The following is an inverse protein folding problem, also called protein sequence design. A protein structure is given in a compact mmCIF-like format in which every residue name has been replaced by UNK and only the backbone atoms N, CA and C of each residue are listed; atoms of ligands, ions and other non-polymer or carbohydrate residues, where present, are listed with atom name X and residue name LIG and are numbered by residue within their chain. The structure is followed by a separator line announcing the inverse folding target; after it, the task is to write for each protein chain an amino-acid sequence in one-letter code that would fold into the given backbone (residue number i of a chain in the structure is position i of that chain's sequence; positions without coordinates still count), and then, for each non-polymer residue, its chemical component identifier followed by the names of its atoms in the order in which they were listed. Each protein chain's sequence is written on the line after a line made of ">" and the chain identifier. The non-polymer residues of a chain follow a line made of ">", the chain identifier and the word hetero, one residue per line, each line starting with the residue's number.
data_IF_174761291818
#
_entry.id   IF_174761291818
#
_cell.length_a   1.000
_cell.length_b   1.000
_cell.length_c   1.000
_cell.angle_alpha   90.00
_cell.angle_beta   90.00
_cell.angle_gamma   90.00
#
_symmetry.space_group_name_H-M   'P 1'
#
loop_
_entity.id
_entity.type
_entity.pdbx_description
1 polymer ?
#
# COMPACT_ATOMS: atom_id res chain seq x y z
N UNK A 1 -2.07 15.98 0.01
CA UNK A 1 -2.96 15.04 0.15
C UNK A 1 -1.57 14.02 0.20
N UNK A 2 -1.82 12.51 0.58
CA UNK A 2 -0.86 12.16 0.64
C UNK A 2 -1.50 10.80 0.70
N UNK A 3 -1.08 9.75 0.32
CA UNK A 3 -1.95 8.22 0.80
C UNK A 3 -1.07 7.66 2.35
N UNK A 4 -2.08 7.19 2.99
CA UNK A 4 -1.74 6.47 4.36
C UNK A 4 -2.07 4.77 4.41
N UNK A 5 -1.26 4.20 4.76
CA UNK A 5 -1.87 2.88 4.84
C UNK A 5 -2.67 2.70 6.46
N UNK A 6 -3.83 1.85 6.27
CA UNK A 6 -4.30 1.63 7.91
C UNK A 6 -4.78 0.16 8.21
N UNK A 7 -4.98 0.12 9.42
CA UNK A 7 -5.02 -1.49 9.76
C UNK A 7 -4.07 -1.97 10.40
N UNK A 8 -3.82 -3.51 10.07
CA UNK A 8 -2.51 -3.97 10.91
C UNK A 8 -3.29 -5.42 9.79
N UNK A 9 -1.50 -5.68 9.36
CA UNK A 9 -1.40 -6.96 8.31
C UNK A 9 -1.35 -8.04 9.47
N UNK A 10 -2.20 -9.20 9.19
CA UNK A 10 -2.22 -10.13 10.21
C UNK A 10 -2.12 -11.81 9.21
N UNK A 11 -0.77 -12.39 9.25
CA UNK A 11 -0.47 -13.20 8.52
C UNK A 11 0.27 -14.64 9.29
N UNK A 12 0.10 -15.73 8.52
CA UNK A 12 0.43 -16.54 9.07
C UNK A 12 1.60 -17.32 8.31
N UNK A 13 2.78 -17.95 9.08
CA UNK A 13 3.89 -18.26 8.60
C UNK A 13 4.36 -20.05 9.79
N UNK A 14 4.54 -21.03 9.07
CA UNK A 14 5.17 -22.04 9.63
C UNK A 14 4.06 -22.30 11.13
N UNK A 15 2.68 -21.93 10.61
CA UNK A 15 1.60 -22.37 12.08
C UNK A 15 1.60 -21.33 13.03
N UNK A 16 2.53 -20.39 12.89
CA UNK A 16 2.32 -19.37 13.98
C UNK A 16 1.93 -17.63 13.11
N UNK A 17 1.27 -16.94 13.92
CA UNK A 17 0.41 -15.94 13.53
C UNK A 17 1.76 -14.63 13.67
N UNK A 18 2.03 -14.08 12.82
CA UNK A 18 2.38 -12.20 13.34
C UNK A 18 1.72 -11.45 12.77
N UNK A 19 1.63 -10.29 13.04
CA UNK A 19 1.06 -8.93 13.11
C UNK A 19 1.94 -7.97 12.91
N UNK A 20 1.67 -6.84 11.85
CA UNK A 20 2.50 -5.39 11.58
C UNK A 20 1.23 -4.44 11.51
N UNK A 21 1.60 -3.56 12.49
CA UNK A 21 0.72 -1.86 12.32
C UNK A 21 1.09 -1.55 10.86
N UNK A 22 0.05 -0.78 10.42
CA UNK A 22 -0.11 -0.11 9.06
C UNK A 22 0.95 1.00 9.41
N UNK A 23 1.60 1.34 10.62
CA UNK A 23 1.88 2.62 10.85
C UNK A 23 3.93 2.22 10.54
N UNK A 24 3.64 0.42 10.43
CA UNK A 24 5.03 0.36 10.19
C UNK A 24 5.13 0.23 8.75
N UNK A 25 4.26 0.32 8.20
CA UNK A 25 4.47 0.24 6.78
C UNK A 25 5.60 1.24 5.86
N UNK A 26 7.03 1.01 5.69
CA UNK A 26 7.53 2.00 4.68
C UNK A 26 7.58 2.54 3.18
N UNK A 27 6.87 3.82 3.39
CA UNK A 27 6.78 4.32 2.09
C UNK A 27 8.07 4.52 0.74
N UNK A 28 8.19 3.64 0.13
CA UNK A 28 9.28 3.89 -0.78
C UNK A 28 8.26 4.30 -2.59
N UNK A 29 9.48 4.83 -3.08
CA UNK A 29 9.01 5.02 -4.39
C UNK A 29 7.92 5.99 -4.50
N UNK A 30 7.58 7.16 -5.14
CA UNK A 30 6.64 8.02 -5.66
C UNK A 30 6.53 8.14 -7.05
N UNK A 31 5.89 7.15 -7.64
CA UNK A 31 5.84 7.95 -9.30
C UNK A 31 4.23 8.28 -9.64
N UNK A 32 4.94 9.07 -10.75
CA UNK A 32 3.51 9.58 -11.21
C UNK A 32 3.30 8.63 -12.88
N UNK A 33 1.97 8.22 -12.68
CA UNK A 33 1.82 7.62 -14.25
C UNK A 33 1.37 8.20 -15.42
N UNK A 34 0.54 9.15 -15.05
CA UNK A 34 0.17 9.95 -16.33
C UNK A 34 -0.20 11.02 -15.63
N UNK A 35 0.51 12.04 -16.55
CA UNK A 35 -0.30 13.68 -16.55
C UNK A 35 -1.25 14.14 -17.12
N UNK A 36 -2.43 14.56 -16.32
CA UNK A 36 -3.34 15.09 -16.43
C UNK A 36 -3.56 16.18 -17.20
N UNK A 37 -4.11 16.96 -18.66
CA UNK A 37 -3.90 18.53 -18.86
C UNK A 37 -3.93 19.35 -17.70
N UNK A 38 -3.93 20.76 -17.86
CA UNK A 38 -3.57 21.56 -16.76
C UNK A 38 -5.39 21.71 -16.09
N UNK A 39 -5.11 21.23 -14.95
CA UNK A 39 -6.62 21.41 -14.02
C UNK A 39 -6.95 20.02 -13.81
N UNK A 40 -6.68 19.30 -14.92
CA UNK A 40 -7.38 17.76 -14.79
C UNK A 40 -6.63 16.91 -13.56
N UNK A 41 -7.53 15.40 -13.41
CA UNK A 41 -6.93 14.86 -12.40
C UNK A 41 -5.60 13.59 -13.01
N UNK A 42 -4.21 13.76 -11.84
CA UNK A 42 -3.28 13.18 -12.19
C UNK A 42 -3.37 11.67 -11.54
N UNK A 43 -2.35 10.71 -12.35
CA UNK A 43 -2.71 9.19 -11.78
C UNK A 43 -1.59 9.51 -11.17
N UNK A 44 -1.11 8.54 -10.05
CA UNK A 44 0.12 8.27 -9.35
C UNK A 44 0.12 6.75 -8.90
N UNK A 45 1.27 6.49 -8.67
CA UNK A 45 1.67 5.22 -8.10
C UNK A 45 2.16 5.42 -6.74
N UNK A 46 2.04 4.87 -5.42
CA UNK A 46 3.37 4.22 -4.84
C UNK A 46 3.38 2.85 -3.86
N UNK A 47 4.32 2.77 -3.55
CA UNK A 47 4.92 1.19 -3.33
C UNK A 47 4.95 1.44 -1.40
N UNK A 48 4.26 0.71 -0.72
CA UNK A 48 4.49 0.90 0.60
C UNK A 48 5.14 -0.79 0.74
N UNK A 49 6.55 -0.88 1.49
CA UNK A 49 6.84 -2.48 2.31
C UNK A 49 6.88 -2.60 3.95
N UNK A 50 7.31 -3.88 4.02
CA UNK A 50 6.89 -4.10 5.46
C UNK A 50 7.30 -5.55 5.39
N UNK A 51 8.58 -5.55 6.58
CA UNK A 51 9.48 -6.61 6.40
C UNK A 51 9.56 -7.04 8.09
N UNK A 52 9.73 -8.51 8.05
CA UNK A 52 9.99 -9.33 9.43
C UNK A 52 11.25 -10.17 9.06
N UNK A 53 12.20 -10.08 9.72
CA UNK A 53 13.55 -10.84 9.31
C UNK A 53 13.31 -10.71 7.56
N UNK A 54 13.77 -11.88 6.86
CA UNK A 54 13.72 -12.48 5.92
C UNK A 54 12.26 -11.99 5.02
N UNK A 55 11.20 -12.12 5.41
CA UNK A 55 10.31 -11.93 4.91
C UNK A 55 9.44 -10.76 4.50
N UNK A 56 9.47 -10.28 3.46
CA UNK A 56 9.17 -8.92 2.90
C UNK A 56 7.47 -8.77 2.15
N UNK A 57 6.83 -7.88 2.70
CA UNK A 57 5.81 -7.53 1.91
C UNK A 57 5.72 -6.58 1.47
N UNK A 58 4.94 -5.95 0.13
CA UNK A 58 5.00 -4.70 -0.53
C UNK A 58 3.81 -5.01 -1.34
N UNK A 59 3.68 -3.32 -1.14
CA UNK A 59 2.14 -2.94 -1.75
C UNK A 59 2.35 -2.16 -2.70
N UNK A 60 1.64 -2.38 -3.64
CA UNK A 60 1.70 -1.24 -5.17
C UNK A 60 0.07 -0.57 -4.72
N UNK A 61 0.40 0.61 -4.61
CA UNK A 61 -1.13 1.23 -4.37
C UNK A 61 -1.07 2.44 -5.72
N UNK A 62 -2.56 2.46 -6.57
CA UNK A 62 -2.62 3.38 -7.50
C UNK A 62 -3.79 4.44 -7.16
N UNK A 63 -3.91 5.81 -7.20
CA UNK A 63 -4.71 7.05 -7.05
C UNK A 63 -4.73 7.82 -7.65
N UNK A 64 -5.52 8.38 -7.80
CA UNK A 64 -5.43 9.46 -8.50
C UNK A 64 -5.68 11.06 -7.63
N UNK A 65 -5.23 12.07 -7.95
CA UNK A 65 -4.82 13.27 -7.44
C UNK A 65 -6.04 14.14 -8.19
N UNK A 66 -7.13 14.67 -8.11
CA UNK A 66 -8.40 15.96 -9.04
C UNK A 66 -8.49 16.74 -7.78
N UNK A 67 -9.31 18.03 -8.32
CA UNK A 67 -9.82 18.83 -7.86
C UNK A 67 -10.47 18.63 -6.44
N UNK A 68 -11.23 17.45 -6.65
CA UNK A 68 -12.20 16.46 -5.58
C UNK A 68 -11.28 15.97 -4.71
N UNK A 69 -10.00 16.06 -4.68
CA UNK A 69 -9.03 15.41 -3.51
C UNK A 69 -8.33 14.29 -4.48
N UNK A 70 -8.15 13.12 -3.05
CA UNK A 70 -7.36 11.65 -3.45
C UNK A 70 -8.28 10.76 -3.32
N UNK A 71 -8.23 10.48 -4.51
CA UNK A 71 -8.75 9.01 -4.76
C UNK A 71 -8.66 7.68 -5.05
N UNK A 72 -8.17 6.74 -4.15
CA UNK A 72 -7.85 5.36 -4.04
C UNK A 72 -8.17 4.31 -4.74
N UNK A 73 -7.46 4.27 -6.03
CA UNK A 73 -7.97 3.19 -7.27
C UNK A 73 -8.14 1.90 -7.29
N UNK A 74 -6.86 0.99 -6.59
CA UNK A 74 -6.39 0.09 -6.56
C UNK A 74 -5.22 -0.21 -5.59
N UNK A 75 -5.41 -1.10 -4.80
CA UNK A 75 -3.84 -1.88 -4.34
C UNK A 75 -3.71 -3.16 -4.31
N UNK A 76 -2.34 -3.49 -5.31
CA UNK A 76 -2.13 -4.76 -4.78
C UNK A 76 -1.20 -4.87 -3.86
N UNK A 77 -1.02 -6.21 -3.30
CA UNK A 77 -0.06 -6.99 -2.19
C UNK A 77 0.63 -8.25 -2.82
N UNK A 78 1.95 -7.89 -2.77
CA UNK A 78 3.09 -8.90 -3.08
C UNK A 78 3.27 -9.39 -1.89
N UNK A 79 2.40 -11.05 -1.88
CA UNK A 79 2.74 -11.65 -0.42
C UNK A 79 4.08 -12.78 -0.74
N UNK A 80 5.11 -12.52 0.58
CA UNK A 80 6.42 -13.74 0.11
C UNK A 80 5.94 -14.92 0.03
N UNK A 81 6.55 -15.94 -0.15
CA UNK A 81 6.12 -17.38 0.07
C UNK A 81 6.27 -18.37 1.08
N UNK A 82 4.60 -19.52 1.40
CA UNK A 82 4.91 -19.72 2.44
C UNK A 82 4.30 -19.18 3.59
N UNK A 83 3.89 -17.80 3.22
CA UNK A 83 2.76 -16.75 3.84
C UNK A 83 1.44 -17.27 3.66
N UNK A 84 0.79 -17.55 4.71
CA UNK A 84 -1.04 -17.22 4.16
C UNK A 84 -1.80 -15.93 4.75
N UNK A 85 -1.52 -14.60 4.28
CA UNK A 85 -2.22 -13.48 4.91
C UNK A 85 -4.01 -14.00 5.19
N UNK A 86 -4.13 -13.70 6.29
CA UNK A 86 -5.34 -13.88 6.96
C UNK A 86 -6.16 -12.07 6.94
N UNK A 87 -5.49 -11.15 7.19
CA UNK A 87 -6.20 -9.87 7.03
C UNK A 87 -5.04 -9.01 6.49
N UNK A 88 -5.29 -8.33 5.32
CA UNK A 88 -4.46 -6.94 4.88
C UNK A 88 -5.04 -5.55 5.47
N UNK A 89 -4.08 -5.18 5.16
CA UNK A 89 -3.94 -3.08 5.43
C UNK A 89 -4.96 -2.82 4.24
N UNK A 90 -5.38 -1.85 4.47
CA UNK A 90 -6.25 -1.12 3.82
C UNK A 90 -5.38 0.80 3.63
N UNK A 91 -6.05 1.24 2.38
CA UNK A 91 -5.33 2.95 2.24
C UNK A 91 -6.18 3.78 2.20
N UNK A 92 -6.28 4.76 2.59
CA UNK A 92 -6.88 6.25 2.87
C UNK A 92 -6.19 7.24 2.27
N UNK A 93 -6.71 8.32 1.85
CA UNK A 93 -6.03 9.55 1.99
C UNK A 93 -6.00 10.19 3.34
N UNK A 94 -4.65 10.82 3.29
CA UNK A 94 -4.09 11.32 4.58
C UNK A 94 -4.59 13.07 5.30
#
# INVERSE_FOLDING_TARGET
>A
MRVKPVGTLVYKKSGQEFRIPAKELLQQGMQKEAVGFQGESEDWSVIFTAGLGADNFSWYVTYTIGNEGLEINDSEITEPTGVEVTQDVSFKSA
#
